data_IF_843687905909
#
_entry.id   IF_843687905909
#
_cell.length_a   1.000
_cell.length_b   1.000
_cell.length_c   1.000
_cell.angle_alpha   90.00
_cell.angle_beta   90.00
_cell.angle_gamma   90.00
#
_symmetry.space_group_name_H-M   'P 1'
#
loop_
_entity.id
_entity.type
_entity.pdbx_description
1 polymer ?
#
# COMPACT_ATOMS: atom_id res chain seq x y z
N UNK A 1 -6.27 -13.67 -17.73
CA UNK A 1 -6.51 -14.69 -16.56
C UNK A 1 -5.53 -14.87 -16.09
N UNK A 2 -4.29 -15.20 -16.11
CA UNK A 2 -2.89 -15.07 -15.40
C UNK A 2 -2.64 -14.45 -14.10
N UNK A 3 -3.32 -13.16 -14.36
CA UNK A 3 -2.74 -11.92 -13.23
C UNK A 3 -3.80 -11.94 -12.40
N UNK A 4 -5.51 -12.73 -12.81
CA UNK A 4 -6.56 -12.88 -11.68
C UNK A 4 -6.06 -14.22 -10.96
N UNK A 5 -5.55 -15.30 -11.43
CA UNK A 5 -5.10 -16.89 -10.79
C UNK A 5 -3.77 -16.07 -10.14
N UNK A 6 -3.09 -15.24 -10.15
CA UNK A 6 -2.09 -14.85 -9.57
C UNK A 6 -3.22 -14.59 -7.75
N UNK A 7 -2.96 -13.16 -8.78
CA UNK A 7 -4.09 -12.61 -7.22
C UNK A 7 -4.81 -13.36 -6.26
N UNK A 8 -5.33 -14.46 -6.71
CA UNK A 8 -6.22 -15.59 -6.06
C UNK A 8 -5.26 -16.11 -5.15
N UNK A 9 -4.10 -16.79 -6.11
CA UNK A 9 -3.26 -17.49 -5.34
C UNK A 9 -2.13 -16.99 -4.15
N UNK A 10 -2.11 -14.99 -4.42
CA UNK A 10 -1.57 -14.63 -3.50
C UNK A 10 -2.71 -14.16 -2.46
N UNK A 11 -4.03 -14.02 -2.40
CA UNK A 11 -4.92 -13.81 -1.57
C UNK A 11 -5.05 -15.69 -0.18
N UNK A 12 -4.94 -16.76 -1.06
CA UNK A 12 -4.88 -17.75 -0.14
C UNK A 12 -3.24 -17.82 0.27
N UNK A 13 -2.72 -17.70 -0.50
CA UNK A 13 -1.33 -17.50 0.55
C UNK A 13 -1.13 -16.47 1.63
N UNK A 14 -1.93 -15.68 1.71
CA UNK A 14 -1.74 -14.52 2.95
C UNK A 14 -2.90 -15.02 4.07
N UNK A 15 -3.63 -15.86 3.98
CA UNK A 15 -4.94 -16.56 4.13
C UNK A 15 -4.24 -17.74 5.15
N UNK A 16 -3.01 -18.50 4.41
CA UNK A 16 -2.82 -19.39 4.93
C UNK A 16 -1.68 -19.08 5.94
N UNK A 17 -0.75 -17.71 5.79
CA UNK A 17 -0.07 -17.70 6.49
C UNK A 17 -0.74 -16.90 7.79
N UNK A 18 -1.65 -16.34 7.71
CA UNK A 18 -2.14 -15.53 9.27
C UNK A 18 -2.66 -17.03 9.97
N UNK A 19 -3.05 -17.97 9.66
CA UNK A 19 -3.43 -19.59 9.99
C UNK A 19 -2.57 -20.49 11.07
N UNK A 20 -1.13 -20.04 9.89
CA UNK A 20 0.33 -20.70 10.24
C UNK A 20 0.28 -20.31 11.87
N UNK A 21 0.42 -21.32 12.59
CA UNK A 21 0.72 -21.45 14.29
C UNK A 21 2.04 -22.01 14.33
N UNK A 22 2.55 -23.06 13.50
CA UNK A 22 3.90 -23.29 13.76
C UNK A 22 5.16 -22.67 12.56
N UNK A 23 6.12 -22.37 13.80
CA UNK A 23 7.22 -22.10 13.53
C UNK A 23 7.97 -22.43 11.95
N UNK A 24 8.38 -23.61 11.89
CA UNK A 24 8.58 -24.54 10.82
C UNK A 24 7.78 -24.22 9.38
N UNK A 25 6.52 -24.00 9.28
CA UNK A 25 6.07 -23.84 8.20
C UNK A 25 6.62 -22.03 7.92
N UNK A 26 5.80 -21.19 9.03
CA UNK A 26 6.49 -20.00 8.75
C UNK A 26 8.00 -19.51 8.49
N UNK A 27 8.66 -20.51 8.97
CA UNK A 27 10.30 -20.13 8.34
C UNK A 27 10.62 -21.43 7.03
N UNK A 28 9.91 -21.99 6.50
CA UNK A 28 9.47 -22.53 5.47
C UNK A 28 8.84 -21.65 4.73
N UNK A 29 8.19 -20.94 4.24
CA UNK A 29 7.59 -20.00 3.77
C UNK A 29 8.28 -19.26 3.26
N UNK A 30 8.82 -18.84 4.74
CA UNK A 30 9.64 -17.27 4.65
C UNK A 30 10.85 -17.90 3.32
N UNK A 31 11.32 -18.92 3.95
CA UNK A 31 12.36 -19.38 2.75
C UNK A 31 12.15 -19.64 1.13
N UNK A 32 11.01 -20.10 0.99
CA UNK A 32 10.34 -20.28 -0.82
C UNK A 32 10.26 -19.07 -0.72
N UNK A 33 9.92 -18.47 -0.03
CA UNK A 33 9.55 -16.57 -0.95
C UNK A 33 10.59 -15.75 -0.92
N UNK A 34 11.97 -16.01 -0.14
CA UNK A 34 13.28 -15.61 -0.58
C UNK A 34 13.79 -16.34 -1.77
N UNK A 35 13.48 -17.75 -1.92
CA UNK A 35 13.94 -18.02 -3.17
C UNK A 35 13.23 -17.85 -4.48
N UNK A 36 12.29 -17.65 -4.27
CA UNK A 36 11.06 -17.22 -5.51
C UNK A 36 11.60 -15.59 -5.78
N UNK A 37 11.74 -14.84 -4.99
CA UNK A 37 12.57 -13.57 -4.88
C UNK A 37 14.25 -13.56 -5.97
N UNK A 38 14.87 -14.42 -5.51
CA UNK A 38 16.06 -14.70 -6.15
C UNK A 38 15.78 -15.42 -7.81
N UNK A 39 15.03 -16.31 -7.87
CA UNK A 39 14.68 -16.74 -9.09
C UNK A 39 13.94 -16.15 -9.97
N UNK A 40 12.97 -14.90 -9.43
CA UNK A 40 11.98 -14.51 -10.63
C UNK A 40 12.46 -13.00 -11.19
N UNK A 41 11.92 -12.83 -12.54
CA UNK A 41 13.26 -11.88 -13.28
C UNK A 41 12.16 -10.61 -12.96
N UNK A 42 12.28 -10.28 -11.45
CA UNK A 42 12.08 -9.04 -10.81
C UNK A 42 12.91 -7.66 -11.08
N UNK A 43 12.94 -6.45 -11.26
CA UNK A 43 13.53 -5.57 -11.39
C UNK A 43 14.02 -5.08 -10.25
N UNK A 44 14.85 -4.51 -9.66
CA UNK A 44 15.44 -4.00 -8.16
C UNK A 44 14.71 -5.02 -7.01
N UNK A 45 15.16 -6.06 -6.99
CA UNK A 45 14.94 -7.11 -6.06
C UNK A 45 15.44 -6.49 -4.29
N UNK A 46 16.68 -6.04 -4.23
CA UNK A 46 16.91 -5.55 -3.34
C UNK A 46 15.75 -4.65 -2.02
N UNK A 47 15.57 -3.39 -3.33
CA UNK A 47 14.64 -2.65 -3.05
C UNK A 47 13.43 -3.06 -1.92
N UNK A 48 12.74 -4.18 -3.07
CA UNK A 48 11.58 -4.77 -2.22
C UNK A 48 12.62 -5.57 -1.07
N UNK A 49 13.02 -6.29 -0.39
CA UNK A 49 13.95 -6.92 0.44
C UNK A 49 13.75 -5.79 1.42
N UNK A 50 14.63 -4.87 1.05
CA UNK A 50 14.83 -3.29 1.72
C UNK A 50 13.30 -2.73 2.63
N UNK A 51 12.39 -2.49 1.33
CA UNK A 51 10.94 -2.15 1.89
C UNK A 51 10.02 -3.18 2.78
N UNK A 52 9.93 -4.31 2.42
CA UNK A 52 9.71 -5.72 3.04
C UNK A 52 10.31 -5.51 4.75
N UNK A 53 11.89 -5.42 4.85
CA UNK A 53 12.10 -5.13 5.92
C UNK A 53 11.87 -3.66 7.01
N UNK A 54 12.07 -2.93 6.08
CA UNK A 54 11.68 -1.43 6.97
C UNK A 54 10.09 -1.50 7.31
N UNK A 55 9.13 -2.49 6.80
CA UNK A 55 7.59 -1.91 7.05
C UNK A 55 7.25 -3.11 8.40
N UNK A 56 8.13 -4.34 8.30
CA UNK A 56 8.23 -5.19 9.37
C UNK A 56 8.99 -4.90 10.71
N UNK A 57 10.20 -4.27 10.23
CA UNK A 57 10.65 -3.50 11.45
C UNK A 57 10.05 -2.19 12.33
N UNK A 58 9.43 -1.76 11.08
CA UNK A 58 8.39 -0.41 12.28
C UNK A 58 7.37 -1.58 12.65
N UNK A 59 6.49 -2.25 12.39
CA UNK A 59 5.32 -3.28 13.01
C UNK A 59 6.04 -3.87 14.44
N UNK A 60 7.17 -5.06 14.08
CA UNK A 60 7.63 -5.22 15.19
C UNK A 60 8.35 -4.37 16.45
N UNK A 61 8.67 -3.39 16.33
CA UNK A 61 8.90 -2.33 17.21
C UNK A 61 7.70 -1.98 18.14
N UNK A 62 6.73 -1.69 17.05
CA UNK A 62 5.50 -1.43 17.74
C UNK A 62 4.75 -2.47 18.52
N UNK A 63 4.84 -3.96 18.12
CA UNK A 63 3.86 -4.65 18.32
C UNK A 63 4.62 -5.81 19.24
N UNK A 64 6.05 -6.83 18.56
CA UNK A 64 6.70 -7.17 19.81
C UNK A 64 7.58 -6.65 20.38
N UNK A 65 7.36 -5.09 20.78
CA UNK A 65 8.22 -5.25 21.86
C UNK A 65 7.46 -5.01 23.15
N UNK A 66 5.84 -4.64 23.02
CA UNK A 66 4.45 -4.68 23.68
C UNK A 66 4.47 -6.16 24.42
N UNK A 67 4.90 -6.94 23.66
CA UNK A 67 4.78 -8.52 23.65
C UNK A 67 6.15 -8.98 24.62
N UNK A 68 6.96 -8.37 24.28
CA UNK A 68 8.63 -8.98 25.06
C UNK A 68 7.95 -8.20 26.80
N UNK A 69 7.44 -7.02 26.48
CA UNK A 69 7.70 -6.14 27.88
C UNK A 69 6.27 -6.58 29.02
N UNK A 70 5.05 -7.19 28.36
CA UNK A 70 4.69 -8.13 28.83
C UNK A 70 5.20 -9.02 29.60
N UNK A 71 5.61 -9.61 28.29
CA UNK A 71 6.19 -11.25 28.88
C UNK A 71 7.37 -11.19 30.03
N UNK A 72 8.51 -10.33 29.71
CA UNK A 72 9.20 -9.66 31.02
C UNK A 72 8.09 -9.21 32.23
N UNK A 73 7.44 -8.48 32.57
CA UNK A 73 6.22 -8.56 33.42
C UNK A 73 5.86 -9.30 34.47
N UNK A 74 5.14 -10.92 33.58
CA UNK A 74 4.33 -11.52 33.60
C UNK A 74 5.43 -12.99 33.55
N UNK A 75 6.92 -12.67 34.06
CA UNK A 75 7.74 -13.93 33.91
C UNK A 75 7.42 -14.95 32.92
N UNK A 76 6.93 -14.70 31.73
CA UNK A 76 6.67 -16.08 30.54
C UNK A 76 7.50 -15.56 29.71
N UNK A 77 8.13 -17.05 29.07
CA UNK A 77 9.03 -16.95 28.42
C UNK A 77 8.05 -17.31 26.78
N UNK A 78 7.85 -16.05 26.37
CA UNK A 78 7.31 -15.87 24.87
C UNK A 78 8.19 -15.64 23.89
N UNK A 79 9.56 -16.09 23.69
CA UNK A 79 10.75 -15.87 22.55
C UNK A 79 10.42 -16.25 21.17
N UNK A 80 9.14 -17.72 21.23
CA UNK A 80 8.83 -18.67 19.91
C UNK A 80 7.71 -17.77 19.39
N UNK A 81 6.88 -17.32 20.35
CA UNK A 81 5.93 -16.38 19.50
C UNK A 81 6.47 -15.04 18.98
N UNK A 82 7.35 -14.32 19.78
CA UNK A 82 8.09 -13.00 19.10
C UNK A 82 8.11 -13.20 17.77
N UNK A 83 9.21 -14.64 17.62
CA UNK A 83 9.68 -14.85 15.89
C UNK A 83 8.49 -15.60 15.10
N UNK A 84 7.40 -15.77 15.77
CA UNK A 84 6.70 -16.60 14.81
C UNK A 84 5.67 -14.99 14.18
N UNK A 85 5.54 -13.97 15.10
CA UNK A 85 5.01 -12.54 14.68
C UNK A 85 6.04 -12.14 13.68
N UNK A 86 6.86 -11.99 14.31
CA UNK A 86 8.12 -11.53 13.23
C UNK A 86 8.34 -12.26 11.35
N UNK A 87 8.26 -13.40 11.66
CA UNK A 87 8.62 -13.92 10.71
C UNK A 87 6.97 -14.00 9.76
N UNK A 88 5.87 -14.08 10.47
CA UNK A 88 4.53 -13.85 9.50
C UNK A 88 4.68 -12.38 8.92
N UNK A 89 4.76 -10.77 9.99
CA UNK A 89 4.67 -9.76 9.23
C UNK A 89 5.93 -10.12 8.23
N UNK A 90 6.93 -10.55 8.22
CA UNK A 90 7.73 -10.51 7.32
C UNK A 90 7.76 -10.89 5.79
N UNK A 91 6.70 -12.22 6.03
CA UNK A 91 6.35 -12.84 4.59
C UNK A 91 5.18 -12.52 3.94
N UNK A 92 4.30 -12.22 4.81
CA UNK A 92 3.19 -11.28 4.23
C UNK A 92 3.95 -9.72 3.95
N UNK A 93 4.59 -9.42 4.01
CA UNK A 93 5.25 -8.19 3.46
C UNK A 93 5.64 -8.24 2.39
N UNK A 94 6.54 -9.40 2.65
CA UNK A 94 7.42 -9.69 1.07
C UNK A 94 6.65 -10.03 0.12
N UNK A 95 5.35 -11.23 0.22
CA UNK A 95 4.58 -11.97 -0.38
C UNK A 95 4.21 -10.53 -1.22
N UNK A 96 3.57 -9.79 -0.20
CA UNK A 96 2.37 -8.18 -0.67
C UNK A 96 3.56 -7.98 -2.12
N UNK A 97 4.68 -6.92 -1.85
CA UNK A 97 5.78 -6.82 -2.64
C UNK A 97 6.09 -7.73 -3.44
N UNK A 98 6.22 -8.80 -3.86
CA UNK A 98 6.44 -9.63 -4.60
C UNK A 98 5.13 -9.43 -5.81
N UNK A 99 4.07 -9.96 -5.16
CA UNK A 99 2.75 -10.02 -5.76
C UNK A 99 2.54 -8.83 -6.61
N UNK A 100 2.60 -7.42 -5.61
CA UNK A 100 2.25 -6.28 -6.55
C UNK A 100 3.08 -5.72 -7.65
N UNK A 101 4.45 -6.84 -8.17
CA UNK A 101 5.64 -6.82 -9.25
C UNK A 101 4.84 -7.60 -9.84
N UNK A 102 4.16 -8.55 -9.85
CA UNK A 102 3.69 -9.58 -10.84
C UNK A 102 2.66 -9.53 -11.52
N UNK A 103 1.73 -8.67 -10.96
CA UNK A 103 0.87 -8.79 -11.13
C UNK A 103 0.06 -7.34 -11.61
N UNK A 104 -0.45 -7.08 -13.32
CA UNK A 104 -1.36 -6.18 -12.94
C UNK A 104 -2.56 -6.14 -12.64
N UNK A 105 -2.86 -4.95 -11.77
CA UNK A 105 -3.75 -4.51 -11.30
C UNK A 105 -5.30 -4.45 -11.77
N UNK A 106 -5.18 -3.83 -12.71
CA UNK A 106 -5.89 -3.30 -14.04
C UNK A 106 -7.00 -4.73 -14.19
N UNK A 107 -5.91 -5.75 -14.82
CA UNK A 107 -6.77 -7.02 -15.07
C UNK A 107 -6.92 -7.50 -14.04
N UNK A 108 -6.73 -7.71 -12.76
CA UNK A 108 -7.25 -8.43 -11.60
C UNK A 108 -8.62 -7.84 -11.49
N UNK A 109 -9.08 -6.49 -11.48
CA UNK A 109 -10.30 -5.95 -11.47
C UNK A 109 -11.30 -5.66 -12.82
N UNK A 110 -10.89 -6.26 -13.52
CA UNK A 110 -11.59 -5.97 -14.84
C UNK A 110 -12.86 -7.21 -14.98
N UNK A 111 -13.17 -8.09 -13.91
CA UNK A 111 -14.47 -8.42 -13.97
C UNK A 111 -15.68 -7.71 -14.14
N UNK A 112 -15.27 -6.81 -13.05
CA UNK A 112 -16.81 -5.42 -13.55
C UNK A 112 -16.32 -4.45 -14.46
N UNK A 113 -17.35 -4.19 -15.37
CA UNK A 113 -17.09 -2.54 -16.19
C UNK A 113 -17.10 -1.61 -15.63
N UNK A 114 -17.75 -1.62 -14.00
CA UNK A 114 -17.75 -0.17 -13.74
C UNK A 114 -16.62 -0.33 -12.37
N UNK A 115 -16.43 -1.36 -12.15
CA UNK A 115 -14.54 -1.39 -11.04
C UNK A 115 -13.42 -0.60 -11.97
N UNK A 116 -13.59 -1.68 -13.42
CA UNK A 116 -12.51 -1.39 -14.22
C UNK A 116 -12.66 0.22 -14.68
N UNK A 117 -14.21 0.86 -14.88
CA UNK A 117 -14.23 2.17 -14.97
C UNK A 117 -13.60 3.10 -13.94
N UNK A 118 -14.11 3.19 -12.73
CA UNK A 118 -13.61 3.76 -11.90
C UNK A 118 -12.36 4.07 -11.97
N UNK A 119 -11.54 2.82 -11.68
CA UNK A 119 -10.65 2.59 -11.81
C UNK A 119 -9.45 3.48 -12.87
N UNK A 120 -10.23 3.57 -13.98
CA UNK A 120 -9.80 4.33 -15.04
C UNK A 120 -10.03 5.76 -14.77
N UNK A 121 -10.57 6.27 -14.29
CA UNK A 121 -10.93 7.59 -13.59
C UNK A 121 -10.46 7.61 -12.78
N UNK A 122 -9.84 7.40 -11.60
CA UNK A 122 -9.42 7.63 -10.31
C UNK A 122 -7.96 7.54 -10.49
N UNK A 123 -7.09 6.57 -11.48
CA UNK A 123 -5.51 6.66 -12.17
C UNK A 123 -5.58 7.89 -12.83
N UNK A 124 -6.12 8.20 -13.78
CA UNK A 124 -6.23 9.58 -14.33
C UNK A 124 -6.22 11.23 -13.51
N UNK A 125 -7.29 11.15 -12.35
CA UNK A 125 -7.44 12.21 -11.87
C UNK A 125 -6.42 12.28 -10.62
N UNK A 126 -5.54 11.05 -10.12
CA UNK A 126 -4.40 11.09 -9.25
C UNK A 126 -3.40 12.03 -9.96
N UNK A 127 -2.81 11.68 -11.33
CA UNK A 127 -1.76 12.04 -12.10
C UNK A 127 -2.49 13.84 -12.12
N UNK A 128 -3.39 14.01 -12.65
CA UNK A 128 -4.11 15.85 -12.19
C UNK A 128 -3.73 16.72 -11.28
N UNK A 129 -4.06 15.68 -10.08
CA UNK A 129 -3.94 16.10 -8.60
C UNK A 129 -2.62 15.93 -8.35
N UNK A 130 -1.82 15.19 -8.76
CA UNK A 130 -0.42 15.49 -8.27
C UNK A 130 0.20 16.39 -9.19
N UNK A 131 0.23 16.73 -10.25
CA UNK A 131 0.70 17.77 -11.15
C UNK A 131 0.25 18.93 -10.13
N UNK A 132 -1.24 19.55 -9.99
CA UNK A 132 -1.99 20.35 -9.69
C UNK A 132 -1.06 20.83 -7.97
N UNK A 133 -0.82 19.82 -7.18
CA UNK A 133 -0.09 19.89 -5.73
C UNK A 133 1.19 20.28 -5.68
N UNK A 134 1.93 19.99 -6.61
CA UNK A 134 3.20 20.16 -7.32
C UNK A 134 3.19 21.79 -7.16
N UNK A 135 2.06 22.00 -8.53
CA UNK A 135 2.06 23.74 -8.74
C UNK A 135 1.58 24.33 -7.47
N UNK A 136 0.80 24.22 -6.62
CA UNK A 136 0.82 24.80 -5.26
C UNK A 136 1.99 24.70 -4.49
N UNK A 137 2.73 24.02 -4.51
CA UNK A 137 4.11 23.71 -3.36
C UNK A 137 4.96 24.74 -4.45
N UNK A 138 4.75 24.85 -5.06
CA UNK A 138 5.94 26.03 -6.34
C UNK A 138 5.29 27.47 -6.28
N UNK A 139 4.17 27.28 -5.68
CA UNK A 139 3.52 29.26 -6.00
C UNK A 139 3.82 29.24 -4.30
N UNK A 140 3.40 28.23 -3.37
CA UNK A 140 4.04 28.29 -1.89
C UNK A 140 5.85 28.94 -1.82
N UNK A 141 6.23 28.40 -2.71
CA UNK A 141 7.67 28.70 -2.45
C UNK A 141 8.16 30.02 -3.00
N UNK A 142 7.50 30.31 -3.97
CA UNK A 142 7.88 31.44 -4.60
C UNK A 142 7.27 33.20 -3.31
N UNK A 143 6.28 32.57 -3.23
CA UNK A 143 5.88 33.70 -2.14
C UNK A 143 6.65 33.85 -0.70
N UNK A 144 7.64 32.92 -0.43
CA UNK A 144 8.14 32.49 0.67
C UNK A 144 9.76 32.80 0.93
N UNK A 145 10.16 34.26 1.51
CA UNK A 145 11.51 33.88 1.19
C UNK A 145 12.34 33.18 2.70
N UNK A 146 12.60 32.31 2.50
CA UNK A 146 13.41 31.26 3.81
C UNK A 146 12.32 30.31 4.10
N UNK A 147 12.64 30.03 5.58
CA UNK A 147 12.13 28.86 6.14
C UNK A 147 10.76 29.07 6.46
N UNK A 148 9.59 28.37 5.77
CA UNK A 148 8.45 27.72 6.03
C UNK A 148 8.18 27.86 7.64
N UNK A 149 7.46 28.49 8.63
CA UNK A 149 7.32 28.17 9.94
C UNK A 149 5.75 27.15 9.94
N UNK A 150 6.12 26.57 10.86
CA UNK A 150 5.25 25.40 10.78
C UNK A 150 3.42 25.78 10.81
N UNK A 151 2.43 26.80 11.48
CA UNK A 151 1.68 27.28 11.46
C UNK A 151 1.36 27.44 9.82
N UNK A 152 2.19 28.11 8.93
CA UNK A 152 2.16 28.35 7.83
C UNK A 152 1.93 27.36 7.47
N UNK A 153 2.26 26.18 7.38
CA UNK A 153 2.55 24.24 6.91
C UNK A 153 1.44 24.35 7.23
N UNK A 154 0.66 24.55 8.05
CA UNK A 154 -0.52 23.65 8.48
C UNK A 154 -1.84 24.05 7.83
N UNK A 155 -1.70 25.67 7.78
CA UNK A 155 -2.67 26.63 6.99
C UNK A 155 -2.97 26.26 5.24
N UNK A 156 -1.59 25.91 5.16
CA UNK A 156 -1.55 25.90 3.92
C UNK A 156 -2.22 24.17 3.40
N UNK A 157 -1.77 23.67 4.47
CA UNK A 157 -2.19 21.94 3.91
C UNK A 157 -3.93 22.17 4.30
N UNK A 158 -4.26 22.93 4.83
CA UNK A 158 -6.06 22.86 5.58
C UNK A 158 -6.45 23.31 3.95
N UNK A 159 -6.06 24.40 3.89
CA UNK A 159 -6.88 25.88 2.05
C UNK A 159 -6.64 24.27 0.61
N UNK A 160 -5.41 23.50 0.92
CA UNK A 160 -5.34 22.66 0.01
C UNK A 160 -6.04 21.31 -0.05
N UNK A 161 -6.17 20.70 1.31
CA UNK A 161 -7.36 19.95 1.51
C UNK A 161 -8.91 20.44 0.73
N UNK A 162 -9.37 21.10 1.50
CA UNK A 162 -10.44 22.01 1.44
C UNK A 162 -10.39 22.41 -0.45
N UNK A 163 -9.46 22.83 -0.72
CA UNK A 163 -9.46 23.00 -2.02
C UNK A 163 -9.70 21.71 -3.59
N UNK A 164 -9.09 20.97 -2.90
CA UNK A 164 -8.71 19.63 -3.62
C UNK A 164 -10.10 18.82 -3.05
N UNK A 165 -10.93 19.16 -2.24
CA UNK A 165 -12.49 18.00 -1.66
C UNK A 165 -13.43 19.28 -2.49
N UNK A 166 -13.19 20.21 -2.83
CA UNK A 166 -14.50 21.08 -3.47
C UNK A 166 -14.01 20.34 -4.96
N UNK A 167 -12.78 21.01 -5.44
CA UNK A 167 -12.58 20.30 -6.92
C UNK A 167 -12.95 18.73 -6.68
N UNK A 168 -12.90 18.06 -6.20
CA UNK A 168 -13.29 16.85 -6.50
C UNK A 168 -14.89 16.40 -6.88
N UNK A 169 -16.07 17.20 -5.80
CA UNK A 169 -17.23 17.35 -5.79
C UNK A 169 -17.44 18.06 -7.39
N UNK A 170 -17.01 18.99 -7.51
CA UNK A 170 -17.03 19.69 -8.69
C UNK A 170 -16.86 19.07 -10.19
N UNK A 171 -16.10 18.27 -10.41
CA UNK A 171 -15.19 17.62 -11.16
C UNK A 171 -16.02 16.10 -11.42
N UNK A 172 -16.24 15.98 -9.91
CA UNK A 172 -17.60 14.31 -9.89
C UNK A 172 -19.06 15.00 -11.03
N UNK A 173 -18.93 15.77 -10.73
CA UNK A 173 -20.32 16.40 -11.28
C UNK A 173 -20.21 16.37 -12.90
N UNK A 174 -19.32 17.07 -13.28
CA UNK A 174 -19.14 17.93 -14.72
C UNK A 174 -18.87 16.15 -15.01
N UNK A 175 -18.19 15.63 -14.63
CA UNK A 175 -17.49 14.10 -15.06
C UNK A 175 -19.42 13.45 -15.24
N UNK A 176 -20.07 13.05 -14.46
CA UNK A 176 -21.21 12.49 -14.88
C UNK A 176 -22.13 13.43 -15.91
N UNK A 177 -22.48 14.57 -15.41
CA UNK A 177 -22.95 15.40 -16.58
C UNK A 177 -22.38 14.88 -18.47
N UNK A 178 -20.88 14.86 -18.36
CA UNK A 178 -20.57 14.65 -19.52
C UNK A 178 -20.42 13.30 -19.87
N UNK A 179 -20.24 12.01 -19.14
CA UNK A 179 -20.82 11.09 -19.41
C UNK A 179 -21.96 10.16 -19.98
N UNK A 180 -22.90 11.26 -18.95
CA UNK A 180 -24.74 11.12 -19.31
C UNK A 180 -24.47 11.79 -20.71
N UNK A 181 -24.52 13.01 -21.23
CA UNK A 181 -24.43 13.54 -22.80
C UNK A 181 -23.73 12.88 -23.86
N UNK A 182 -22.93 11.69 -23.15
CA UNK A 182 -22.28 11.12 -24.26
C UNK A 182 -23.08 9.51 -24.11
N UNK A 183 -24.84 9.13 -23.60
CA UNK A 183 -25.31 8.13 -23.96
C UNK A 183 -24.68 6.96 -22.69
N UNK A 184 -24.13 7.29 -21.75
CA UNK A 184 -23.28 6.62 -20.88
C UNK A 184 -23.93 5.58 -19.96
N UNK A 185 -25.28 6.38 -19.78
CA UNK A 185 -26.46 5.79 -18.82
C UNK A 185 -27.76 4.95 -19.97
N UNK A 186 -27.62 5.35 -21.33
CA UNK A 186 -28.44 4.71 -21.76
C UNK A 186 -28.21 3.32 -22.51
#
# INVERSE_FOLDING_TARGET
>A
MKDKALFSFYLLFIFLLSFGSSLKILAMSTSLLLLALLVLPLEKKIDILRKAFYVCLLFNLLVSFTYFLIGLLSGQNRWEYLVMISLRSFSIALATFIAFRLINIYKVFDFSKSVSFLMIIVSSHIFTYLRLFEEFKNALKSRTIGHIGSNVKMVFISRLLEFFFEKSIRTSEELYQAMKSRGFYD
#
